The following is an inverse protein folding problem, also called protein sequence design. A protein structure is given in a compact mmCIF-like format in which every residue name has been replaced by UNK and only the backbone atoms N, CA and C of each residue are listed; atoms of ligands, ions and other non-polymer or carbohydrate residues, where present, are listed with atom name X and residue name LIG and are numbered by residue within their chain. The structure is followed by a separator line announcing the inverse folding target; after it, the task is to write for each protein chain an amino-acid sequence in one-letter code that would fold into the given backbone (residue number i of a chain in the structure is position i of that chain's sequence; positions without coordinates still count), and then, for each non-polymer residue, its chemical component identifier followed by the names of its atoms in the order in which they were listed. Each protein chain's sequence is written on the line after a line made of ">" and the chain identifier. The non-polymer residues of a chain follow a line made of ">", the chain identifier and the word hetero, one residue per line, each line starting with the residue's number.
data_IF_057815736015
#
_entry.id   IF_057815736015
#
_cell.length_a   1.000
_cell.length_b   1.000
_cell.length_c   1.000
_cell.angle_alpha   90.00
_cell.angle_beta   90.00
_cell.angle_gamma   90.00
#
_symmetry.space_group_name_H-M   'P 1'
#
loop_
_entity.id
_entity.type
_entity.pdbx_description
1 polymer ?
#
# COMPACT_ATOMS: atom_id res chain seq x y z
N UNK A 1 -13.91 10.00 9.51
CA UNK A 1 -12.61 9.66 8.29
C UNK A 1 -11.78 9.52 9.17
N UNK A 2 -11.11 8.74 9.59
CA UNK A 2 -9.60 8.71 10.43
C UNK A 2 -8.24 8.90 9.57
N UNK A 3 -7.57 9.56 10.04
CA UNK A 3 -6.39 9.77 8.90
C UNK A 3 -5.05 9.67 9.27
N UNK A 4 -4.31 8.51 9.02
CA UNK A 4 -3.19 7.98 9.02
C UNK A 4 -1.75 8.23 8.34
N UNK A 5 -0.78 8.33 8.77
CA UNK A 5 0.30 8.46 8.07
C UNK A 5 1.42 7.61 8.23
N UNK A 6 1.74 6.80 7.05
CA UNK A 6 2.60 6.02 6.84
C UNK A 6 4.03 6.57 6.44
N UNK A 7 5.48 5.99 6.57
CA UNK A 7 6.01 5.59 5.93
C UNK A 7 6.48 4.97 5.07
N UNK A 8 6.75 5.08 3.72
CA UNK A 8 6.87 3.79 2.85
C UNK A 8 8.81 4.00 2.87
N UNK A 9 9.43 2.89 1.72
CA UNK A 9 10.80 3.01 1.46
C UNK A 9 10.28 3.82 -0.06
N UNK A 10 11.31 4.31 -0.45
CA UNK A 10 11.11 4.61 -1.79
C UNK A 10 10.82 4.00 -3.04
N UNK A 11 10.94 2.87 -2.44
CA UNK A 11 11.02 1.66 -3.80
C UNK A 11 8.98 1.31 -4.15
N UNK A 12 8.65 1.32 -2.48
CA UNK A 12 7.54 1.04 -2.14
C UNK A 12 6.70 2.26 -2.87
N UNK A 13 7.13 3.25 -2.58
CA UNK A 13 6.11 4.78 -2.86
C UNK A 13 6.39 5.04 -4.17
N UNK A 14 7.50 4.31 -5.34
CA UNK A 14 7.45 4.38 -6.52
C UNK A 14 5.95 3.94 -7.19
N UNK A 15 5.97 2.41 -6.35
CA UNK A 15 4.95 1.83 -6.95
C UNK A 15 3.45 2.29 -7.18
N UNK A 16 2.97 3.02 -6.47
CA UNK A 16 1.97 4.15 -6.40
C UNK A 16 1.73 4.96 -7.61
N UNK A 17 3.24 5.32 -7.68
CA UNK A 17 2.98 6.68 -9.38
C UNK A 17 2.70 5.14 -10.80
N UNK A 18 3.51 4.00 -10.48
CA UNK A 18 3.59 3.03 -11.53
C UNK A 18 1.99 2.52 -11.87
N UNK A 19 1.01 2.30 -10.80
CA UNK A 19 -0.20 1.39 -10.86
C UNK A 19 -1.23 2.78 -10.89
N UNK A 20 -0.77 4.13 -10.66
CA UNK A 20 -1.95 4.96 -11.03
C UNK A 20 -1.71 4.96 -12.83
N UNK A 21 -0.68 5.27 -13.14
CA UNK A 21 -0.19 5.06 -14.82
C UNK A 21 -1.26 3.93 -15.38
N UNK A 22 -0.28 2.47 -15.06
CA UNK A 22 -1.39 1.67 -15.20
C UNK A 22 -2.94 1.61 -15.42
N UNK A 23 -3.51 2.02 -13.97
CA UNK A 23 -4.89 2.67 -13.96
C UNK A 23 -5.41 3.61 -15.19
N UNK A 24 -4.74 4.48 -15.26
CA UNK A 24 -5.26 5.84 -16.24
C UNK A 24 -4.83 4.97 -17.64
N UNK A 25 -3.99 4.32 -17.85
CA UNK A 25 -3.89 3.37 -19.34
C UNK A 25 -5.27 2.55 -19.80
N UNK A 26 -5.65 2.30 -18.61
CA UNK A 26 -6.95 1.73 -18.56
C UNK A 26 -8.55 2.62 -18.36
N UNK A 27 -8.13 3.85 -18.21
CA UNK A 27 -8.82 4.85 -18.37
C UNK A 27 -9.98 5.07 -17.02
N UNK A 28 -8.86 4.53 -15.93
CA UNK A 28 -9.42 5.24 -14.65
C UNK A 28 -8.24 6.65 -13.93
N UNK A 29 -8.87 7.38 -13.54
CA UNK A 29 -8.28 7.88 -13.00
C UNK A 29 -8.62 7.69 -11.00
N UNK A 30 -7.33 7.24 -10.69
CA UNK A 30 -7.23 6.68 -9.25
C UNK A 30 -6.26 7.25 -8.42
N UNK A 31 -6.95 7.86 -7.27
CA UNK A 31 -5.99 8.38 -5.87
C UNK A 31 -5.13 7.48 -5.19
N UNK A 32 -4.06 7.72 -4.53
CA UNK A 32 -3.15 7.08 -3.75
C UNK A 32 -4.10 6.00 -2.54
N UNK A 33 -4.97 6.86 -1.99
CA UNK A 33 -5.50 6.46 -0.87
C UNK A 33 -6.63 5.36 -1.65
N UNK A 34 -7.39 5.27 -2.97
CA UNK A 34 -7.94 4.26 -3.41
C UNK A 34 -7.00 3.41 -3.86
N UNK A 35 -5.93 2.89 -3.95
CA UNK A 35 -4.81 2.35 -4.06
C UNK A 35 -4.63 1.50 -2.77
N UNK A 36 -4.76 2.11 -1.94
CA UNK A 36 -4.19 1.58 -0.41
C UNK A 36 -5.98 0.77 -0.32
N UNK A 37 -7.03 1.65 -0.44
CA UNK A 37 -8.28 0.82 0.24
C UNK A 37 -8.14 -0.51 -0.76
N UNK A 38 -8.08 -0.65 -1.85
CA UNK A 38 -8.01 -1.47 -2.98
C UNK A 38 -7.22 -3.08 -2.30
N UNK A 39 -5.89 -2.65 -2.34
CA UNK A 39 -4.77 -3.26 -1.58
C UNK A 39 -5.30 -4.15 -0.45
N UNK A 40 -6.18 -3.17 0.53
CA UNK A 40 -6.64 -3.86 1.92
C UNK A 40 -7.71 -4.55 1.53
N UNK A 41 -8.85 -4.46 1.12
CA UNK A 41 -10.06 -5.28 0.36
C UNK A 41 -9.55 -6.30 -0.21
N UNK A 42 -8.48 -6.54 -1.25
CA UNK A 42 -7.79 -7.50 -1.72
C UNK A 42 -7.42 -8.48 -0.98
N UNK A 43 -6.50 -7.98 0.19
CA UNK A 43 -5.49 -8.47 1.42
C UNK A 43 -6.78 -9.25 1.94
N UNK A 44 -7.98 -8.20 2.37
CA UNK A 44 -9.10 -9.09 3.13
C UNK A 44 -9.55 -10.34 2.28
N UNK A 45 -9.58 -10.19 1.01
CA UNK A 45 -10.31 -11.56 0.13
C UNK A 45 -9.47 -13.25 0.19
N UNK A 46 -8.05 -12.74 0.54
CA UNK A 46 -7.00 -13.95 0.46
C UNK A 46 -7.85 -14.77 2.01
N UNK A 47 -7.57 -16.00 1.38
CA UNK A 47 -7.67 -17.30 2.77
C UNK A 47 -5.75 -16.71 3.76
N UNK A 48 -6.96 -17.20 4.39
CA UNK A 48 -5.29 -17.09 5.63
C UNK A 48 -3.77 -17.77 5.18
N UNK A 49 -3.87 -18.94 4.96
CA UNK A 49 -2.54 -19.05 4.18
C UNK A 49 -1.96 -18.46 3.47
N UNK A 50 -2.51 -17.81 2.30
CA UNK A 50 -2.09 -17.06 1.24
C UNK A 50 -2.08 -15.56 2.03
N UNK A 51 -2.78 -15.05 2.84
CA UNK A 51 -2.30 -13.81 3.32
C UNK A 51 -1.01 -13.76 4.54
N UNK A 52 -1.05 -14.74 5.16
CA UNK A 52 0.43 -14.77 5.82
C UNK A 52 1.68 -15.13 5.19
N UNK A 53 1.55 -15.85 3.43
CA UNK A 53 2.47 -15.64 2.58
C UNK A 53 2.57 -14.49 2.40
N UNK A 54 1.77 -13.68 1.78
CA UNK A 54 1.63 -12.66 1.25
C UNK A 54 2.39 -11.42 2.12
N UNK A 55 1.72 -11.46 3.32
CA UNK A 55 2.72 -10.51 5.08
C UNK A 55 4.37 -10.34 5.20
N UNK A 56 4.61 -11.67 4.72
CA UNK A 56 6.32 -12.43 4.85
C UNK A 56 6.85 -11.57 3.33
N UNK A 57 6.24 -11.78 2.85
CA UNK A 57 7.09 -10.97 1.80
C UNK A 57 7.07 -9.69 1.60
N UNK A 58 6.86 -8.93 2.18
CA UNK A 58 6.91 -7.69 2.85
C UNK A 58 8.10 -7.36 3.92
N UNK A 59 9.39 -6.57 3.57
CA UNK A 59 9.95 -6.34 4.20
C UNK A 59 9.41 -5.28 5.04
N UNK A 60 10.07 -5.61 6.87
CA UNK A 60 9.83 -4.81 7.66
C UNK A 60 10.60 -4.13 7.85
N UNK A 61 9.87 -2.72 7.75
CA UNK A 61 10.96 -1.52 7.97
C UNK A 61 10.98 -1.25 9.33
N UNK A 62 12.01 -1.25 9.94
CA UNK A 62 11.70 -0.96 11.67
C UNK A 62 11.58 0.73 11.00
N UNK A 63 10.55 1.36 10.74
CA UNK A 63 10.01 2.67 11.33
C UNK A 63 9.69 3.34 12.65
N UNK A 64 11.02 3.80 13.64
CA UNK A 64 11.13 4.51 14.63
C UNK A 64 10.06 5.31 14.31
N UNK A 65 9.12 5.48 14.90
CA UNK A 65 8.23 6.51 15.27
C UNK A 65 9.38 8.30 14.97
N UNK A 66 9.45 9.39 13.78
CA UNK A 66 9.91 10.52 14.58
C UNK A 66 9.66 10.76 15.95
N UNK A 67 10.65 10.90 16.75
CA UNK A 67 10.31 11.61 17.98
C UNK A 67 9.64 13.03 17.67
N UNK A 68 8.60 13.24 18.31
CA UNK A 68 8.15 14.66 18.00
C UNK A 68 9.13 15.46 18.60
N UNK A 69 9.85 16.60 17.83
CA UNK A 69 10.08 17.90 18.51
C UNK A 69 8.28 18.75 18.47
#
# INVERSE_FOLDING_TARGET
>A
MVRDSFTFPESDYALFAALKRRALAGGAEVKKSELLRAGLQWLASLEDARLVETLGRVERIKTGRPKKK
#
